data_IF_363713383552
#
_entry.id   IF_363713383552
#
_cell.length_a   1.000
_cell.length_b   1.000
_cell.length_c   1.000
_cell.angle_alpha   90.00
_cell.angle_beta   90.00
_cell.angle_gamma   90.00
#
_symmetry.space_group_name_H-M   'P 1'
#
loop_
_entity.id
_entity.type
_entity.pdbx_description
1 polymer ?
#
# COMPACT_ATOMS: atom_id res chain seq x y z
N UNK A 1 -3.55 9.05 12.48
CA UNK A 1 -1.90 8.75 13.02
C UNK A 1 -1.36 8.62 11.96
N UNK A 2 0.14 9.11 11.07
CA UNK A 2 0.53 8.75 10.27
C UNK A 2 1.50 7.03 10.66
N UNK A 3 1.38 6.15 9.89
CA UNK A 3 2.60 4.95 9.89
C UNK A 3 4.25 5.12 10.19
N UNK A 4 4.57 4.60 11.22
CA UNK A 4 5.81 5.31 11.79
C UNK A 4 7.27 4.03 11.69
N UNK A 5 6.45 2.42 11.08
CA UNK A 5 7.07 0.98 10.75
C UNK A 5 6.34 0.30 9.69
N UNK A 6 6.85 0.13 9.24
CA UNK A 6 6.44 -0.99 7.79
C UNK A 6 5.07 -1.37 8.18
N UNK A 7 4.03 -1.80 7.78
CA UNK A 7 2.87 -2.79 8.38
C UNK A 7 2.46 -3.82 7.07
N UNK A 8 2.52 -4.82 7.52
CA UNK A 8 2.57 -5.95 6.39
C UNK A 8 1.04 -6.46 6.71
N UNK A 9 -0.11 -6.29 5.85
CA UNK A 9 -1.22 -7.17 5.83
C UNK A 9 -1.51 -8.41 4.74
N UNK A 10 -1.10 -9.74 5.64
CA UNK A 10 -1.40 -10.78 5.08
C UNK A 10 -2.51 -11.43 4.59
N UNK A 11 -3.55 -11.23 3.35
CA UNK A 11 -4.73 -12.49 3.58
C UNK A 11 -4.52 -13.65 3.37
N UNK A 12 -4.86 -14.69 4.01
CA UNK A 12 -4.73 -16.09 3.28
C UNK A 12 -5.91 -17.13 3.08
N UNK A 13 -5.80 -17.51 1.93
CA UNK A 13 -7.37 -18.21 1.73
C UNK A 13 -6.68 -19.23 3.10
N UNK A 14 -7.54 -19.93 4.27
CA UNK A 14 -7.55 -21.28 4.36
C UNK A 14 -8.71 -21.66 5.07
N UNK A 15 -9.45 -22.92 4.06
CA UNK A 15 -10.59 -23.44 4.36
C UNK A 15 -10.95 -24.41 5.47
N UNK A 16 -9.11 -24.50 6.17
CA UNK A 16 -9.73 -25.49 7.67
C UNK A 16 -10.11 -24.83 8.51
N UNK A 17 -9.88 -23.66 8.32
CA UNK A 17 -10.35 -22.75 9.51
C UNK A 17 -11.89 -22.21 9.62
N UNK A 18 -12.73 -22.46 11.16
CA UNK A 18 -13.97 -22.13 10.73
C UNK A 18 -14.25 -20.90 11.11
N UNK A 19 -13.54 -19.80 10.74
CA UNK A 19 -13.54 -18.38 10.66
C UNK A 19 -12.62 -17.83 10.16
N UNK A 20 -12.28 -16.69 9.32
CA UNK A 20 -11.08 -15.69 10.12
C UNK A 20 -10.57 -15.39 10.81
N UNK A 21 -9.25 -15.72 11.02
CA UNK A 21 -8.56 -15.60 12.20
C UNK A 21 -7.81 -14.42 12.34
N UNK A 22 -7.65 -13.16 12.70
CA UNK A 22 -6.51 -12.60 12.91
C UNK A 22 -4.93 -12.91 13.63
N UNK A 23 -4.07 -12.49 13.32
CA UNK A 23 -2.66 -12.57 13.92
C UNK A 23 -1.71 -11.61 13.95
N UNK A 24 -0.77 -11.38 14.65
CA UNK A 24 0.05 -10.42 14.35
C UNK A 24 1.61 -10.83 14.83
N UNK A 25 2.41 -10.64 14.07
CA UNK A 25 3.90 -10.91 14.34
C UNK A 25 4.98 -9.39 14.32
N UNK A 26 5.92 -9.27 15.09
CA UNK A 26 6.70 -8.37 15.02
C UNK A 26 8.00 -8.97 14.73
N UNK A 27 9.24 -8.50 13.55
CA UNK A 27 10.43 -9.65 14.04
C UNK A 27 11.08 -9.22 15.21
N UNK A 28 11.95 -10.79 15.73
CA UNK A 28 12.48 -10.62 17.05
C UNK A 28 11.72 -10.16 17.98
N UNK A 29 10.50 -9.96 18.01
CA UNK A 29 9.85 -9.80 19.31
C UNK A 29 8.82 -10.68 20.11
N UNK A 30 9.24 -11.82 20.79
CA UNK A 30 8.92 -13.15 20.88
C UNK A 30 7.28 -13.00 21.51
N UNK A 31 7.70 -11.80 22.56
CA UNK A 31 6.40 -11.88 23.82
C UNK A 31 5.46 -11.15 22.64
N UNK A 32 5.52 -10.73 21.96
CA UNK A 32 4.36 -9.59 21.31
C UNK A 32 3.86 -11.04 20.29
N UNK A 33 4.81 -11.59 20.10
CA UNK A 33 4.33 -12.72 18.74
C UNK A 33 3.43 -13.90 19.43
N UNK A 34 4.26 -14.00 20.73
CA UNK A 34 3.49 -15.23 21.84
C UNK A 34 1.44 -14.53 21.95
N UNK A 35 2.06 -13.66 22.44
CA UNK A 35 0.55 -12.72 22.54
C UNK A 35 -0.60 -12.72 21.38
N UNK A 36 0.25 -12.11 20.46
CA UNK A 36 -1.02 -12.11 18.62
C UNK A 36 -0.86 -13.39 18.39
N UNK A 37 -0.42 -14.33 18.54
CA UNK A 37 -0.39 -15.37 17.83
C UNK A 37 -1.94 -16.15 17.52
N UNK A 38 -2.66 -15.62 18.09
CA UNK A 38 -4.01 -15.71 17.51
C UNK A 38 -4.97 -14.50 18.43
N UNK A 39 -4.99 -13.97 17.65
CA UNK A 39 -6.08 -12.19 18.06
C UNK A 39 -7.55 -12.91 18.82
N UNK A 40 -7.84 -12.60 19.64
CA UNK A 40 -9.42 -12.50 20.06
C UNK A 40 -10.63 -12.06 19.25
N UNK A 41 -11.66 -13.01 18.82
CA UNK A 41 -12.61 -12.46 17.57
C UNK A 41 -13.38 -10.90 18.67
N UNK A 42 -13.36 -9.70 17.98
CA UNK A 42 -13.40 -8.60 18.91
C UNK A 42 -12.55 -7.32 18.86
N UNK A 43 -11.26 -7.87 18.69
CA UNK A 43 -10.17 -7.09 18.93
C UNK A 43 -9.66 -6.74 17.08
N UNK A 44 -9.93 -4.98 17.35
CA UNK A 44 -9.54 -4.49 15.91
C UNK A 44 -8.22 -4.15 15.27
N UNK A 45 -8.17 -4.35 13.94
CA UNK A 45 -6.77 -4.03 13.89
C UNK A 45 -6.06 -3.41 14.62
N UNK A 46 -6.54 -1.77 14.50
CA UNK A 46 -6.50 -0.57 15.38
C UNK A 46 -5.98 -0.85 16.92
N UNK A 47 -6.24 -1.84 17.28
CA UNK A 47 -6.31 -1.88 18.79
C UNK A 47 -4.42 -2.58 18.71
N UNK A 48 -4.37 -3.67 17.88
CA UNK A 48 -3.11 -4.25 17.73
C UNK A 48 -1.85 -3.37 17.30
N UNK A 49 -2.48 -2.54 15.86
CA UNK A 49 -1.53 -1.89 15.68
C UNK A 49 -0.94 0.19 17.02
N UNK A 50 -1.81 -0.21 17.58
CA UNK A 50 -1.48 0.80 18.85
C UNK A 50 -0.71 0.33 19.92
N UNK A 51 -0.89 -1.01 20.17
CA UNK A 51 -0.06 -2.04 21.05
C UNK A 51 1.48 -1.62 20.19
N UNK A 52 1.76 -2.18 18.82
CA UNK A 52 3.04 -2.39 18.00
C UNK A 52 3.67 -0.79 18.06
N UNK A 53 2.65 0.11 17.85
CA UNK A 53 3.58 1.76 18.11
C UNK A 53 3.59 1.65 19.33
N UNK A 54 3.11 1.46 20.63
CA UNK A 54 3.97 1.84 22.05
C UNK A 54 5.07 0.36 22.12
N UNK A 55 5.05 -0.23 21.45
CA UNK A 55 6.38 -1.41 22.19
C UNK A 55 7.31 -1.02 20.56
N UNK A 56 7.28 -0.45 19.87
CA UNK A 56 8.40 -0.20 18.47
C UNK A 56 8.58 1.44 18.58
N UNK A 57 7.95 2.39 18.71
CA UNK A 57 8.37 3.74 19.14
C UNK A 57 8.39 4.21 20.25
N UNK A 58 8.45 3.93 20.96
CA UNK A 58 9.07 4.48 22.56
C UNK A 58 10.16 5.76 22.36
N UNK A 59 11.28 5.27 22.10
CA UNK A 59 12.20 6.18 21.74
C UNK A 59 12.82 7.17 20.77
N UNK A 60 12.71 6.26 19.17
CA UNK A 60 13.03 7.26 18.00
C UNK A 60 11.87 7.80 17.47
N UNK A 61 10.63 7.50 17.55
CA UNK A 61 9.11 7.95 16.58
C UNK A 61 9.25 7.11 15.09
N UNK A 62 10.07 6.06 14.55
CA UNK A 62 9.97 5.53 13.98
C UNK A 62 11.09 3.94 13.93
N UNK A 63 10.69 3.35 13.23
CA UNK A 63 10.94 1.26 13.45
C UNK A 63 11.57 1.12 12.53
N UNK A 64 12.42 0.50 12.19
CA UNK A 64 12.80 -0.69 11.04
C UNK A 64 12.05 -1.94 11.20
N UNK A 65 11.76 -2.26 12.14
CA UNK A 65 10.89 -3.38 12.15
C UNK A 65 9.64 -3.35 11.71
N UNK A 66 8.98 -4.78 11.26
CA UNK A 66 8.14 -5.12 10.32
C UNK A 66 6.49 -5.00 11.26
N UNK A 67 5.75 -4.88 11.32
CA UNK A 67 4.55 -5.25 12.03
C UNK A 67 3.52 -6.38 10.74
N UNK A 68 3.72 -7.86 11.33
CA UNK A 68 3.22 -8.53 10.29
C UNK A 68 1.89 -8.75 10.97
N UNK A 69 0.68 -8.12 9.98
CA UNK A 69 -1.13 -8.91 10.63
C UNK A 69 -1.07 -9.61 9.50
N UNK A 70 -1.51 -10.73 9.95
CA UNK A 70 -2.27 -11.91 9.05
C UNK A 70 -3.69 -12.33 9.41
N UNK A 71 -4.37 -11.95 8.39
CA UNK A 71 -6.39 -12.38 8.34
C UNK A 71 -5.97 -13.83 7.36
N UNK A 72 -6.26 -15.02 8.41
CA UNK A 72 -6.74 -16.15 7.80
C UNK A 72 -7.60 -16.92 7.82
N UNK A 73 -8.57 -17.59 6.49
CA UNK A 73 -9.50 -17.87 6.89
C UNK A 73 -9.95 -18.72 5.55
N UNK A 74 -11.44 -18.58 5.37
CA UNK A 74 -11.95 -19.49 4.14
C UNK A 74 -12.46 -18.56 3.14
N UNK A 75 -12.53 -17.03 3.53
CA UNK A 75 -13.18 -16.12 2.52
C UNK A 75 -12.20 -15.53 2.29
N UNK A 76 -11.18 -15.52 2.78
CA UNK A 76 -10.10 -14.46 2.26
C UNK A 76 -9.24 -14.92 0.99
N UNK A 77 -9.38 -13.66 0.41
CA UNK A 77 -8.29 -14.12 -1.20
C UNK A 77 -7.02 -14.18 -0.35
N UNK A 78 -5.77 -14.87 -1.58
CA UNK A 78 -4.06 -14.48 -0.88
C UNK A 78 -3.73 -12.85 -1.88
N UNK A 79 -3.68 -12.33 -0.75
CA UNK A 79 -3.11 -10.94 -0.87
C UNK A 79 -2.02 -10.16 0.01
N UNK A 80 -1.03 -10.12 -0.58
CA UNK A 80 0.21 -8.90 0.81
C UNK A 80 -0.29 -7.18 0.33
N UNK A 81 -0.35 -6.92 1.35
CA UNK A 81 -0.66 -5.15 1.43
C UNK A 81 0.44 -4.37 2.33
N UNK A 82 1.19 -3.83 1.61
CA UNK A 82 2.53 -3.37 2.20
C UNK A 82 2.31 -1.53 2.58
N UNK A 83 2.26 -1.20 3.99
CA UNK A 83 2.07 0.16 4.24
C UNK A 83 3.03 0.62 4.33
N UNK A 84 3.53 1.55 4.16
CA UNK A 84 5.29 1.84 4.21
C UNK A 84 5.14 3.56 4.86
N UNK A 85 5.95 3.79 5.78
CA UNK A 85 6.16 5.35 6.61
C UNK A 85 5.67 6.11 5.57
N UNK A 86 5.28 7.37 5.62
CA UNK A 86 4.78 8.64 4.66
C UNK A 86 6.44 9.23 4.42
N UNK A 87 6.75 9.54 3.25
CA UNK A 87 7.86 10.18 2.77
C UNK A 87 8.13 11.48 3.76
N UNK A 88 9.20 12.19 4.51
CA UNK A 88 9.28 13.42 5.21
C UNK A 88 10.48 14.16 4.38
N UNK A 89 10.18 15.58 4.50
CA UNK A 89 10.96 16.53 3.83
C UNK A 89 11.82 17.17 4.56
N UNK A 90 11.41 17.75 5.46
CA UNK A 90 12.05 18.73 6.39
C UNK A 90 11.48 17.67 8.58
N UNK A 91 12.82 18.15 8.72
CA UNK A 91 12.84 17.30 10.31
C UNK A 91 12.34 18.64 11.18
N UNK A 92 11.30 18.14 11.94
CA UNK A 92 11.17 19.53 12.63
C UNK A 92 12.41 19.65 14.14
N UNK A 93 12.44 20.73 14.30
CA UNK A 93 13.31 20.64 15.69
C UNK A 93 13.09 20.15 16.94
N UNK A 94 14.34 18.86 16.85
CA UNK A 94 13.97 18.00 17.84
C UNK A 94 13.87 16.55 17.52
N UNK A 95 13.11 16.28 16.51
CA UNK A 95 13.67 14.82 15.59
C UNK A 95 15.21 14.67 15.14
N UNK A 96 15.31 13.46 14.99
CA UNK A 96 16.78 12.97 14.43
C UNK A 96 16.80 13.50 13.30
N UNK A 97 18.07 13.93 12.90
CA UNK A 97 18.31 14.35 11.52
C UNK A 97 18.13 13.09 10.29
N UNK A 98 18.40 12.00 10.89
CA UNK A 98 18.58 10.86 10.09
C UNK A 98 17.44 10.38 9.27
N UNK A 99 16.35 10.85 9.79
CA UNK A 99 14.42 10.02 9.85
C UNK A 99 14.36 10.11 8.79
N UNK A 100 14.69 11.35 7.39
CA UNK A 100 13.87 11.11 6.08
C UNK A 100 15.09 9.77 5.06
N UNK A 101 16.09 9.53 5.65
CA UNK A 101 17.41 8.81 5.18
C UNK A 101 16.51 7.27 5.80
N UNK A 102 16.49 7.00 6.67
CA UNK A 102 15.51 6.28 7.44
C UNK A 102 14.51 5.15 6.92
N UNK A 103 13.38 6.15 6.80
CA UNK A 103 12.39 5.81 5.95
C UNK A 103 12.60 5.79 4.95
N UNK A 104 13.52 6.22 3.96
CA UNK A 104 13.90 6.44 2.54
C UNK A 104 14.47 4.25 2.35
N UNK A 105 15.60 4.27 3.14
CA UNK A 105 16.26 3.07 3.43
C UNK A 105 15.07 2.15 3.49
N UNK A 106 13.85 2.26 4.87
CA UNK A 106 13.05 1.37 5.03
C UNK A 106 12.14 0.56 3.72
N UNK A 107 11.07 2.36 2.70
CA UNK A 107 10.63 1.88 2.08
C UNK A 107 11.21 1.20 0.76
N UNK A 108 12.23 1.38 0.01
CA UNK A 108 13.65 0.72 -0.83
C UNK A 108 13.34 -0.40 -0.43
N UNK A 109 14.00 -1.25 0.33
CA UNK A 109 13.87 -2.58 1.08
C UNK A 109 12.50 -3.04 0.38
N UNK A 110 11.39 -2.15 0.45
CA UNK A 110 10.27 -3.26 0.13
C UNK A 110 9.62 -3.14 -2.06
N UNK A 111 9.77 -0.97 -2.19
CA UNK A 111 9.94 -0.66 -3.73
C UNK A 111 10.60 -1.17 -4.52
N UNK A 112 12.05 -1.43 -4.15
CA UNK A 112 13.07 -1.91 -5.26
C UNK A 112 12.82 -3.48 -5.45
N UNK A 113 11.84 -4.61 -5.37
CA UNK A 113 11.38 -5.48 -6.09
C UNK A 113 10.69 -5.80 -6.66
N UNK A 114 10.69 -5.72 -8.25
CA UNK A 114 9.92 -6.08 -9.59
C UNK A 114 8.53 -6.06 -9.24
N UNK A 115 8.88 -7.15 -8.52
CA UNK A 115 6.97 -8.03 -8.35
C UNK A 115 6.16 -7.33 -7.75
N UNK A 116 7.05 -6.39 -7.43
CA UNK A 116 5.81 -5.77 -6.15
C UNK A 116 5.33 -4.00 -6.96
N UNK A 117 3.74 -3.94 -6.97
CA UNK A 117 3.33 -3.10 -7.35
C UNK A 117 3.15 -1.76 -6.53
N UNK A 118 3.57 -0.54 -6.81
CA UNK A 118 4.12 0.75 -6.55
C UNK A 118 2.48 1.63 -6.22
N UNK A 119 2.39 1.47 -5.31
CA UNK A 119 0.31 2.57 -5.38
C UNK A 119 1.46 3.81 -4.94
N UNK A 120 1.23 4.98 -5.76
CA UNK A 120 1.97 6.41 -5.06
C UNK A 120 0.87 7.38 -4.66
N UNK A 121 0.37 7.11 -3.79
CA UNK A 121 -0.82 8.08 -3.12
C UNK A 121 -0.29 9.76 -3.14
N UNK A 122 -0.95 10.41 -3.95
CA UNK A 122 -0.78 12.11 -4.23
C UNK A 122 -1.84 12.67 -3.71
N UNK A 123 -1.86 13.52 -2.72
CA UNK A 123 -3.36 14.31 -2.24
C UNK A 123 -3.05 15.65 -3.26
N UNK A 124 -3.94 15.66 -4.15
CA UNK A 124 -4.33 16.92 -5.16
C UNK A 124 -4.25 18.20 -4.60
N UNK A 125 -4.10 18.44 -3.36
CA UNK A 125 -4.08 20.07 -2.83
C UNK A 125 -2.09 20.40 -3.10
N UNK A 126 -1.10 19.32 -3.60
CA UNK A 126 0.33 19.41 -3.54
C UNK A 126 0.38 19.28 -5.17
N UNK A 127 1.37 19.95 -5.69
CA UNK A 127 1.90 19.84 -7.15
C UNK A 127 2.60 18.24 -7.15
N UNK A 128 1.81 17.87 -7.86
CA UNK A 128 2.50 16.12 -8.26
C UNK A 128 3.55 15.86 -8.84
N UNK A 129 4.04 17.00 -9.51
CA UNK A 129 5.78 17.61 -10.11
C UNK A 129 6.80 17.14 -8.91
N UNK A 130 5.98 17.50 -7.38
CA UNK A 130 6.98 18.01 -6.63
C UNK A 130 6.06 17.11 -5.45
N UNK A 131 5.89 15.30 -6.21
CA UNK A 131 5.38 14.57 -4.56
C UNK A 131 6.99 13.62 -4.82
N UNK A 132 6.95 13.73 -3.62
CA UNK A 132 8.48 12.77 -3.21
C UNK A 132 7.91 11.20 -3.11
N UNK A 133 6.57 11.14 -2.95
CA UNK A 133 6.63 9.25 -3.16
C UNK A 133 6.82 8.88 -4.72
N UNK A 134 6.49 10.07 -5.82
CA UNK A 134 6.17 9.83 -7.13
C UNK A 134 7.55 9.83 -7.99
N UNK A 135 8.78 10.81 -7.12
CA UNK A 135 9.99 10.63 -7.47
C UNK A 135 10.97 9.24 -7.15
N UNK A 136 10.35 8.78 -5.72
CA UNK A 136 10.73 7.50 -5.29
C UNK A 136 10.41 6.35 -6.34
N UNK A 137 9.31 6.41 -6.36
CA UNK A 137 9.19 5.74 -7.52
C UNK A 137 9.26 5.17 -8.69
N UNK A 138 9.57 6.85 -9.28
CA UNK A 138 10.30 6.95 -10.69
C UNK A 138 11.88 6.01 -10.77
N UNK A 139 12.62 6.49 -9.20
CA UNK A 139 13.66 5.71 -9.26
C UNK A 139 13.94 4.75 -9.52
N UNK A 140 12.68 3.63 -9.16
CA UNK A 140 13.46 2.27 -8.91
C UNK A 140 12.14 1.35 -9.98
N UNK A 141 11.28 2.67 -10.86
CA UNK A 141 10.61 2.16 -11.83
C UNK A 141 10.62 3.67 -13.30
N UNK A 142 11.68 3.59 -13.63
CA UNK A 142 12.13 4.68 -14.52
C UNK A 142 10.87 4.71 -16.04
N UNK A 143 10.64 3.35 -16.22
CA UNK A 143 9.80 2.95 -17.61
C UNK A 143 8.33 3.11 -17.00
N UNK A 144 7.88 3.29 -15.36
CA UNK A 144 6.33 3.54 -15.04
C UNK A 144 5.49 2.11 -15.45
N UNK A 145 6.23 1.05 -15.25
CA UNK A 145 5.15 -0.42 -15.48
C UNK A 145 4.66 -0.99 -14.85
N UNK A 146 5.11 -0.56 -13.32
CA UNK A 146 4.39 -1.17 -12.10
C UNK A 146 4.22 -0.18 -10.94
N UNK A 147 4.14 1.05 -11.82
CA UNK A 147 3.65 1.94 -10.53
C UNK A 147 2.40 2.73 -11.03
N UNK A 148 1.54 2.55 -10.35
CA UNK A 148 0.01 3.26 -10.08
C UNK A 148 0.40 5.05 -9.29
N UNK A 149 -0.47 6.20 -9.60
CA UNK A 149 -0.33 7.00 -9.22
C UNK A 149 -2.00 7.27 -8.68
N UNK A 150 -2.24 7.62 -7.83
CA UNK A 150 -3.37 7.41 -6.90
C UNK A 150 -3.73 9.10 -6.23
N UNK A 151 -4.29 9.81 -7.28
CA UNK A 151 -4.91 11.35 -7.19
C UNK A 151 -5.57 10.98 -5.20
N UNK A 152 -5.47 11.78 -4.55
CA UNK A 152 -6.20 11.70 -3.15
C UNK A 152 -7.11 13.51 -3.04
N UNK A 153 -8.03 13.43 -2.02
CA UNK A 153 -8.44 15.16 -2.05
C UNK A 153 -9.06 16.19 -3.28
N UNK A 154 -9.34 15.14 -3.95
CA UNK A 154 -9.66 16.12 -5.30
C UNK A 154 -10.12 17.32 -5.00
N UNK A 155 -11.88 17.15 -3.78
CA UNK A 155 -12.28 18.34 -3.40
C UNK A 155 -11.08 19.52 -2.94
N UNK A 156 -10.25 19.22 -2.59
CA UNK A 156 -9.41 20.17 -2.20
C UNK A 156 -8.00 21.19 -3.51
N UNK A 157 -8.47 20.93 -4.64
CA UNK A 157 -7.69 21.52 -6.25
C UNK A 157 -8.04 22.41 -5.84
N UNK A 158 -6.96 23.95 -5.95
CA UNK A 158 -7.65 25.06 -6.05
C UNK A 158 -8.13 25.56 -7.41
N UNK A 159 -8.89 25.97 -7.95
CA UNK A 159 -9.36 26.72 -9.01
C UNK A 159 -8.86 26.53 -10.45
N UNK A 160 -7.54 27.15 -10.25
CA UNK A 160 -6.52 27.65 -10.97
C UNK A 160 -5.47 26.21 -11.88
N UNK A 161 -5.53 25.38 -10.85
CA UNK A 161 -5.00 24.31 -10.86
C UNK A 161 -5.71 23.04 -11.55
N UNK A 162 -7.02 23.16 -11.69
CA UNK A 162 -8.00 21.88 -11.91
C UNK A 162 -7.58 21.37 -13.16
N UNK A 163 -8.07 22.23 -14.37
CA UNK A 163 -7.59 22.12 -15.92
C UNK A 163 -6.44 21.10 -15.55
N UNK A 164 -5.11 21.20 -15.02
CA UNK A 164 -3.67 20.90 -14.96
C UNK A 164 -3.72 19.59 -14.54
N UNK A 165 -4.86 19.20 -13.21
CA UNK A 165 -4.97 18.00 -12.58
C UNK A 165 -5.74 17.36 -13.93
N UNK A 166 -6.78 17.28 -14.25
CA UNK A 166 -7.47 16.51 -15.08
C UNK A 166 -6.66 16.19 -16.19
N UNK A 167 -5.81 17.26 -17.21
CA UNK A 167 -5.36 16.70 -18.08
C UNK A 167 -3.72 15.57 -17.62
N UNK A 168 -3.62 15.37 -16.29
CA UNK A 168 -2.20 15.30 -16.03
C UNK A 168 -3.30 13.77 -15.16
N UNK A 169 -4.77 13.78 -15.01
CA UNK A 169 -5.50 12.22 -14.51
C UNK A 169 -5.23 11.68 -16.25
N UNK A 170 -5.78 12.12 -17.26
CA UNK A 170 -5.91 11.73 -18.15
C UNK A 170 -4.68 11.51 -19.30
N UNK A 171 -3.36 11.29 -18.42
CA UNK A 171 -1.76 10.81 -19.01
C UNK A 171 -1.52 11.46 -19.54
N UNK A 172 -1.99 12.73 -19.76
CA UNK A 172 -1.42 13.62 -21.09
C UNK A 172 -0.23 14.31 -20.80
N UNK A 173 0.41 14.82 -19.26
CA UNK A 173 1.43 15.62 -19.11
C UNK A 173 2.17 14.67 -18.86
N UNK A 174 2.11 13.57 -17.88
CA UNK A 174 3.01 12.70 -17.75
C UNK A 174 2.83 11.53 -18.12
N UNK A 175 3.47 10.51 -18.69
CA UNK A 175 2.44 9.45 -19.11
C UNK A 175 3.30 8.16 -18.36
N UNK A 176 2.00 7.84 -17.95
CA UNK A 176 2.41 6.25 -17.00
C UNK A 176 1.87 4.88 -17.66
N UNK A 177 2.09 4.09 -17.51
CA UNK A 177 1.71 3.01 -17.99
C UNK A 177 0.74 2.18 -17.89
N UNK A 178 0.15 2.36 -16.35
CA UNK A 178 -0.79 1.54 -15.78
C UNK A 178 -2.28 3.06 -16.00
N UNK A 179 -1.60 4.12 -15.85
CA UNK A 179 -2.39 5.27 -15.69
C UNK A 179 -2.69 5.80 -14.17
N UNK A 180 -3.53 6.83 -14.09
CA UNK A 180 -3.43 7.55 -13.02
C UNK A 180 -5.55 7.18 -12.83
N UNK A 181 -5.77 6.99 -11.33
CA UNK A 181 -6.69 7.22 -10.76
C UNK A 181 -6.89 8.14 -9.81
N UNK A 182 -8.25 8.51 -9.56
CA UNK A 182 -8.55 9.76 -8.56
C UNK A 182 -9.69 8.97 -7.67
N UNK A 183 -9.25 9.61 -6.35
CA UNK A 183 -10.17 8.90 -5.43
C UNK A 183 -10.73 10.18 -4.32
N UNK A 184 -12.17 10.35 -3.90
CA UNK A 184 -12.20 10.84 -2.65
C UNK A 184 -12.05 10.30 -1.47
N UNK A 185 -11.39 11.10 -0.56
CA UNK A 185 -10.96 10.26 1.01
C UNK A 185 -12.20 11.34 1.58
N UNK A 186 -12.78 9.98 2.87
CA UNK A 186 -14.02 11.13 3.76
C UNK A 186 -13.04 11.68 4.36
N UNK A 187 -13.77 12.97 4.96
CA UNK A 187 -13.52 14.13 5.03
C UNK A 187 -12.90 13.36 7.12
N UNK A 188 -11.96 14.26 7.79
CA UNK A 188 -11.52 14.03 8.99
C UNK A 188 -12.85 13.79 10.17
N UNK A 189 -13.87 14.58 9.60
CA UNK A 189 -15.02 15.05 10.36
C UNK A 189 -16.17 13.63 10.24
N UNK A 190 -16.05 12.87 9.31
CA UNK A 190 -16.96 11.96 9.28
C UNK A 190 -16.35 10.50 9.12
N UNK A 191 -15.57 10.22 10.36
CA UNK A 191 -14.78 9.02 10.48
C UNK A 191 -15.76 7.87 11.36
N UNK A 192 -17.10 8.45 11.97
CA UNK A 192 -18.51 7.30 11.96
C UNK A 192 -19.18 6.97 10.73
N UNK A 193 -18.70 7.65 9.32
CA UNK A 193 -19.62 7.11 8.30
C UNK A 193 -20.01 5.75 7.73
N UNK A 194 -20.52 4.68 7.58
CA UNK A 194 -20.55 4.05 6.88
C UNK A 194 -20.13 3.75 5.35
N UNK A 195 -19.84 2.74 5.19
CA UNK A 195 -18.72 2.42 3.99
C UNK A 195 -19.90 2.96 2.54
N UNK A 196 -21.20 2.90 2.56
CA UNK A 196 -22.10 2.93 1.64
C UNK A 196 -22.68 4.46 1.61
N UNK A 197 -22.59 4.81 2.71
CA UNK A 197 -22.67 6.43 2.74
C UNK A 197 -21.53 7.54 2.18
N UNK A 198 -20.29 6.94 2.24
CA UNK A 198 -19.05 7.37 1.60
C UNK A 198 -19.04 7.13 0.25
N UNK A 199 -19.66 5.97 -0.42
CA UNK A 199 -19.39 5.78 -1.71
C UNK A 199 -20.20 6.85 -2.80
N UNK A 200 -21.71 6.85 -1.81
CA UNK A 200 -22.79 7.82 -2.38
C UNK A 200 -22.12 8.88 -2.57
N UNK A 201 -21.64 9.87 -1.33
CA UNK A 201 -20.94 11.17 -1.33
C UNK A 201 -19.67 11.27 -2.75
N UNK A 202 -19.05 10.51 -2.74
CA UNK A 202 -18.22 10.25 -3.72
C UNK A 202 -18.55 10.14 -5.28
N UNK A 203 -19.48 9.56 -5.06
CA UNK A 203 -20.43 9.44 -6.50
C UNK A 203 -20.94 10.55 -7.09
N UNK A 204 -21.58 11.30 -6.09
CA UNK A 204 -22.43 13.05 -6.57
C UNK A 204 -21.14 13.61 -7.02
N UNK A 205 -20.05 13.37 -6.04
CA UNK A 205 -19.00 14.49 -6.31
C UNK A 205 -18.36 14.01 -7.65
N UNK A 206 -18.11 12.94 -8.12
CA UNK A 206 -17.60 12.77 -9.56
C UNK A 206 -18.64 12.69 -10.52
N UNK A 207 -19.79 13.32 -10.36
CA UNK A 207 -20.81 13.25 -11.11
C UNK A 207 -20.90 14.78 -11.72
N UNK A 208 -20.16 15.67 -11.55
CA UNK A 208 -20.03 17.10 -12.04
C UNK A 208 -18.76 16.93 -12.98
N UNK A 209 -19.43 18.30 -13.93
CA UNK A 209 -19.18 18.77 -15.69
C UNK A 209 -17.54 18.29 -15.26
N UNK A 210 -16.55 18.28 -14.37
CA UNK A 210 -15.31 18.33 -14.57
C UNK A 210 -14.92 16.82 -14.48
N UNK A 211 -15.30 16.64 -13.72
CA UNK A 211 -14.82 14.99 -13.83
C UNK A 211 -15.45 14.05 -15.12
N UNK A 212 -16.32 14.38 -15.57
CA UNK A 212 -17.40 13.78 -16.65
C UNK A 212 -16.05 13.17 -17.97
N UNK A 213 -15.09 14.04 -17.77
CA UNK A 213 -13.69 14.15 -18.50
C UNK A 213 -12.86 12.62 -18.17
N UNK A 214 -13.01 12.05 -17.39
CA UNK A 214 -12.59 11.09 -16.64
C UNK A 214 -13.09 10.10 -16.58
N UNK A 215 -12.48 8.52 -17.99
CA UNK A 215 -13.07 7.42 -17.36
C UNK A 215 -13.93 6.74 -16.02
N UNK A 216 -15.01 6.03 -15.96
CA UNK A 216 -15.33 5.53 -14.65
C UNK A 216 -14.77 4.68 -14.23
N UNK A 217 -14.21 3.54 -14.69
CA UNK A 217 -12.97 2.60 -14.54
C UNK A 217 -11.81 3.17 -13.64
N UNK A 218 -11.38 4.97 -14.03
CA UNK A 218 -10.62 5.49 -13.08
C UNK A 218 -10.70 6.64 -12.31
N UNK A 219 -11.99 6.61 -11.76
CA UNK A 219 -12.63 7.34 -10.28
C UNK A 219 -13.21 6.62 -9.59
N UNK A 220 -13.26 6.82 -8.22
CA UNK A 220 -13.72 6.50 -7.23
C UNK A 220 -13.37 4.83 -6.82
N UNK A 221 -13.70 5.20 -5.32
CA UNK A 221 -13.17 3.40 -4.54
C UNK A 221 -13.52 2.15 -5.44
N UNK A 222 -14.90 2.63 -5.45
CA UNK A 222 -15.57 0.98 -6.17
C UNK A 222 -14.48 0.47 -7.45
N UNK A 223 -14.75 1.67 -8.66
CA UNK A 223 -13.74 1.74 -9.51
C UNK A 223 -12.65 0.91 -9.92
N UNK A 224 -11.75 1.56 -8.52
CA UNK A 224 -10.16 1.84 -8.55
C UNK A 224 -10.29 0.30 -7.57
N UNK A 225 -10.85 -0.19 -6.89
CA UNK A 225 -11.31 -1.44 -5.89
C UNK A 225 -10.94 -2.41 -6.97
N UNK A 226 -11.72 -2.83 -8.00
CA UNK A 226 -11.75 -3.63 -9.28
C UNK A 226 -10.36 -3.15 -10.70
N UNK A 227 -9.86 -2.13 -10.59
CA UNK A 227 -9.14 -2.06 -11.33
C UNK A 227 -7.79 -2.28 -10.58
N UNK A 228 -7.86 -2.42 -9.92
CA UNK A 228 -6.56 -2.70 -8.84
C UNK A 228 -6.57 -4.09 -8.74
N UNK A 229 -7.91 -4.83 -8.70
CA UNK A 229 -8.06 -6.35 -8.81
C UNK A 229 -7.15 -6.86 -10.28
N UNK A 230 -7.80 -6.03 -11.23
CA UNK A 230 -7.07 -6.59 -12.31
C UNK A 230 -5.90 -6.32 -12.70
N UNK A 231 -5.20 -5.45 -12.40
CA UNK A 231 -3.81 -4.99 -12.58
C UNK A 231 -2.65 -6.40 -11.47
N UNK A 232 -3.20 -6.13 -10.67
CA UNK A 232 -2.74 -7.70 -9.64
C UNK A 232 -2.94 -8.90 -10.45
N UNK A 233 -3.78 -9.10 -10.93
CA UNK A 233 -4.05 -10.39 -11.32
C UNK A 233 -2.94 -10.95 -12.90
N UNK A 234 -3.63 -9.93 -13.40
CA UNK A 234 -2.45 -9.47 -14.62
C UNK A 234 -0.74 -9.54 -13.97
N UNK A 235 -0.48 -8.79 -12.90
CA UNK A 235 0.69 -9.07 -12.98
C UNK A 235 1.63 -10.25 -12.26
N UNK A 236 0.59 -10.99 -11.38
CA UNK A 236 0.63 -12.00 -10.74
C UNK A 236 0.65 -13.00 -11.49
N UNK A 237 0.04 -12.93 -12.78
CA UNK A 237 -0.19 -14.48 -14.12
C UNK A 237 1.23 -14.34 -14.71
N UNK A 238 1.84 -12.73 -15.08
CA UNK A 238 2.95 -12.85 -15.86
C UNK A 238 4.03 -12.99 -15.04
N UNK A 239 4.47 -12.86 -14.01
CA UNK A 239 5.34 -13.32 -12.67
C UNK A 239 5.68 -14.41 -12.34
N UNK A 240 4.16 -15.25 -12.45
CA UNK A 240 4.44 -16.96 -12.02
C UNK A 240 4.88 -17.57 -12.51
N UNK A 241 5.60 -17.74 -14.50
CA UNK A 241 5.96 -18.77 -14.92
C UNK A 241 7.66 -18.22 -14.49
N UNK A 242 8.09 -17.26 -14.39
CA UNK A 242 9.45 -17.14 -13.98
C UNK A 242 9.80 -17.40 -12.38
N UNK A 243 8.70 -17.51 -11.13
CA UNK A 243 8.83 -17.18 -9.83
C UNK A 243 9.14 -19.05 -10.26
N UNK A 244 8.09 -20.06 -11.21
CA UNK A 244 7.93 -21.12 -11.02
C UNK A 244 9.63 -21.86 -11.34
N UNK A 245 9.91 -21.35 -12.53
CA UNK A 245 11.55 -21.76 -13.34
C UNK A 245 12.64 -21.69 -11.87
N UNK A 246 12.23 -20.41 -11.05
CA UNK A 246 13.59 -20.21 -9.91
C UNK A 246 13.07 -21.17 -8.90
N UNK A 247 12.29 -21.31 -8.44
CA UNK A 247 12.24 -22.56 -7.72
C UNK A 247 12.57 -23.66 -8.30
N UNK A 248 12.08 -24.23 -9.17
CA UNK A 248 12.26 -25.36 -10.03
C UNK A 248 14.21 -25.63 -10.08
N UNK A 249 14.77 -24.51 -10.23
CA UNK A 249 16.39 -24.79 -10.50
C UNK A 249 16.76 -24.08 -8.62
N UNK A 250 16.64 -23.74 -8.08
CA UNK A 250 16.80 -24.08 -6.92
C UNK A 250 16.40 -24.99 -5.70
N UNK A 251 15.48 -25.53 -6.48
CA UNK A 251 14.97 -26.86 -5.80
C UNK A 251 15.88 -28.23 -6.46
N UNK A 252 16.39 -28.10 -7.55
CA UNK A 252 17.22 -28.85 -8.49
C UNK A 252 18.97 -28.82 -7.71
N UNK A 253 19.60 -27.79 -7.09
CA UNK A 253 19.90 -27.35 -6.91
C UNK A 253 20.55 -27.93 -5.34
N UNK A 254 19.66 -27.95 -4.40
CA UNK A 254 19.58 -28.67 -3.13
C UNK A 254 19.53 -29.90 -3.73
N UNK A 255 18.97 -30.70 -4.14
CA UNK A 255 18.61 -31.87 -5.03
C UNK A 255 20.55 -32.56 -4.97
N UNK A 256 20.95 -31.48 -5.99
CA UNK A 256 22.62 -31.98 -6.28
C UNK A 256 23.05 -31.89 -5.05
N UNK A 257 23.16 -30.70 -3.90
CA UNK A 257 23.80 -30.78 -3.08
C UNK A 257 23.64 -31.70 -2.30
N UNK A 258 22.55 -31.84 -1.99
CA UNK A 258 21.42 -33.29 -1.08
C UNK A 258 22.48 -34.56 -0.93
N UNK A 259 22.42 -35.04 -3.03
CA UNK A 259 23.52 -36.24 -3.21
C UNK A 259 24.94 -36.62 -3.23
N UNK A 260 25.51 -35.13 -3.35
CA UNK A 260 27.40 -35.14 -2.85
C UNK A 260 27.48 -34.96 -1.56
N UNK A 261 26.41 -35.07 -0.46
CA UNK A 261 26.37 -35.13 0.78
C UNK A 261 26.16 -36.66 1.57
N UNK A 262 25.65 -37.49 0.77
CA UNK A 262 25.69 -39.18 0.80
C UNK A 262 26.46 -40.02 -0.33
#
# INVERSE_FOLDING_TARGET
MCTRFATLVNLQRNATLPRDMLSAKIEGEEAFNKRFAVVEPGVSFDAVILEAVALLCKDIGISDKVLELTLSGPTQSPLTIIDLPGFIRKVENGMDKTLPESIRSINRRFIQDSRTIILAVVPANNDLITSTSLSEAGAVDPAGERTIPIVTKPDRIEDGLLADWIELILNRRKTMKLGYVVMRNSAHTQKESTWESSCQEEEKFFESDIWNAISPERKGRVAIRQFLGRVLHEHISRELPAFKREIDVALDSFKRDLASMG
#
